data_IF_896461953826
#
_entry.id   IF_896461953826
#
_cell.length_a   1.000
_cell.length_b   1.000
_cell.length_c   1.000
_cell.angle_alpha   90.00
_cell.angle_beta   90.00
_cell.angle_gamma   90.00
#
_symmetry.space_group_name_H-M   'P 1'
#
loop_
_entity.id
_entity.type
_entity.pdbx_description
1 polymer ?
#
# COMPACT_ATOMS: atom_id res chain seq x y z
N UNK A 1 12.44 40.66 22.30
CA UNK A 1 11.34 39.82 22.40
C UNK A 1 10.88 39.79 20.15
N UNK A 2 11.29 38.99 20.23
CA UNK A 2 10.76 38.86 18.33
C UNK A 2 10.16 37.44 18.37
N UNK A 3 8.82 37.99 18.30
CA UNK A 3 7.93 36.79 17.99
C UNK A 3 8.25 36.41 16.40
N UNK A 4 8.51 35.45 16.10
CA UNK A 4 8.62 34.84 14.54
C UNK A 4 7.21 34.49 14.59
N UNK A 5 6.93 35.86 13.06
CA UNK A 5 5.53 35.28 12.31
C UNK A 5 5.80 34.30 11.50
N UNK A 6 5.50 33.49 12.09
CA UNK A 6 5.06 31.59 11.28
C UNK A 6 4.22 32.33 9.89
N UNK A 7 4.91 32.32 8.33
CA UNK A 7 3.86 32.43 7.58
C UNK A 7 2.76 31.24 7.40
N UNK A 8 1.68 31.54 7.01
CA UNK A 8 0.62 30.53 6.23
C UNK A 8 1.31 29.57 5.75
N UNK A 9 1.81 29.76 4.63
CA UNK A 9 2.22 28.59 3.87
C UNK A 9 3.87 27.75 4.57
N UNK A 10 4.31 28.46 5.72
CA UNK A 10 5.13 27.62 7.22
C UNK A 10 4.30 26.27 7.79
N UNK A 11 3.52 26.82 8.31
CA UNK A 11 2.70 26.31 8.69
C UNK A 11 1.45 25.16 8.34
N UNK A 12 1.33 25.41 7.37
CA UNK A 12 0.88 24.40 6.07
C UNK A 12 1.64 23.23 5.63
N UNK A 13 3.02 23.38 5.38
CA UNK A 13 4.07 22.69 5.21
C UNK A 13 4.50 21.63 6.30
N UNK A 14 4.45 22.78 7.39
CA UNK A 14 4.57 21.94 8.82
C UNK A 14 3.49 20.79 9.00
N UNK A 15 2.30 20.80 8.69
CA UNK A 15 1.33 20.52 9.13
C UNK A 15 1.00 19.28 8.03
N UNK A 16 1.71 19.26 6.69
CA UNK A 16 1.35 18.24 5.67
C UNK A 16 2.97 17.23 6.07
N UNK A 17 3.94 17.82 6.36
CA UNK A 17 5.09 17.06 6.85
C UNK A 17 4.92 15.59 7.84
N UNK A 18 4.05 16.66 9.04
CA UNK A 18 3.39 15.76 10.12
C UNK A 18 2.31 14.27 9.34
N UNK A 19 1.11 14.79 8.60
CA UNK A 19 0.25 13.95 8.04
C UNK A 19 1.29 12.65 7.32
N UNK A 20 2.52 13.07 6.42
CA UNK A 20 2.92 12.48 6.09
C UNK A 20 4.03 11.36 6.68
N UNK A 21 4.13 11.51 8.16
CA UNK A 21 4.98 10.90 9.14
C UNK A 21 3.63 10.03 9.87
N UNK A 22 2.37 10.78 9.94
CA UNK A 22 1.57 9.67 10.38
C UNK A 22 0.79 9.06 9.09
N UNK A 23 0.30 9.37 8.62
CA UNK A 23 -0.28 8.46 7.15
C UNK A 23 1.06 6.99 7.05
N UNK A 24 2.50 7.82 6.74
CA UNK A 24 3.05 6.23 7.04
C UNK A 24 3.02 5.06 8.52
N UNK A 25 2.94 6.07 9.15
CA UNK A 25 2.81 4.98 10.41
C UNK A 25 1.65 4.10 10.15
N UNK A 26 0.42 4.66 10.08
CA UNK A 26 -0.74 4.19 10.13
C UNK A 26 -0.75 2.92 9.11
N UNK A 27 -0.24 3.32 7.46
CA UNK A 27 0.13 2.32 6.41
C UNK A 27 1.11 1.28 7.35
N UNK A 28 2.23 1.30 7.74
CA UNK A 28 2.99 0.60 8.33
C UNK A 28 2.58 -0.09 9.85
N UNK A 29 1.60 0.36 10.13
CA UNK A 29 0.77 -0.73 11.22
C UNK A 29 0.00 -1.54 10.98
N UNK A 30 -0.76 -0.77 9.73
CA UNK A 30 -1.59 -1.99 9.09
C UNK A 30 -1.32 -3.16 7.98
N UNK A 31 -0.39 -2.90 7.74
CA UNK A 31 0.21 -3.91 7.09
C UNK A 31 0.64 -4.57 7.87
N UNK A 32 1.70 -4.73 9.17
CA UNK A 32 2.17 -5.40 10.13
C UNK A 32 0.86 -6.38 10.49
N UNK A 33 -0.20 -5.15 10.96
CA UNK A 33 -1.17 -6.38 11.69
C UNK A 33 -2.38 -7.15 10.78
N UNK A 34 -1.83 -6.72 9.53
CA UNK A 34 -2.12 -8.07 8.49
C UNK A 34 -1.46 -9.20 7.98
N UNK A 35 -0.18 -8.61 7.97
CA UNK A 35 0.71 -10.36 8.40
C UNK A 35 1.02 -11.04 9.82
N UNK A 36 0.26 -10.36 10.69
CA UNK A 36 0.49 -11.09 12.17
C UNK A 36 -0.66 -11.61 11.81
N UNK A 37 -1.45 -11.79 11.49
CA UNK A 37 -3.03 -12.11 11.26
C UNK A 37 -2.77 -13.42 10.64
N UNK A 38 -1.65 -13.17 9.44
CA UNK A 38 -1.81 -14.24 8.47
C UNK A 38 -0.09 -15.23 8.85
N UNK A 39 0.16 -14.73 9.97
CA UNK A 39 1.43 -15.80 10.42
C UNK A 39 1.15 -17.04 10.82
N UNK A 40 2.11 -18.03 10.33
CA UNK A 40 1.89 -19.41 10.14
C UNK A 40 2.42 -20.04 12.06
N UNK A 41 3.51 -19.47 12.12
CA UNK A 41 4.23 -19.14 13.00
C UNK A 41 4.92 -18.99 14.17
N UNK A 42 4.71 -19.31 15.58
CA UNK A 42 5.38 -18.71 16.74
C UNK A 42 6.28 -17.68 16.26
N UNK A 43 7.46 -17.99 15.25
CA UNK A 43 8.74 -17.38 15.38
C UNK A 43 8.15 -16.20 14.62
N UNK A 44 7.03 -16.15 13.40
CA UNK A 44 7.23 -15.43 12.93
C UNK A 44 6.28 -14.59 13.23
N UNK A 45 5.29 -14.43 14.14
CA UNK A 45 4.24 -13.92 14.84
C UNK A 45 5.40 -13.12 15.83
N UNK A 46 6.27 -13.87 16.83
CA UNK A 46 7.18 -13.04 17.45
C UNK A 46 8.04 -11.80 16.48
N UNK A 47 8.41 -12.61 15.05
CA UNK A 47 9.47 -11.51 14.65
C UNK A 47 8.37 -10.73 14.11
N UNK A 48 6.88 -10.09 13.78
CA UNK A 48 6.61 -9.34 13.82
C UNK A 48 6.17 -8.49 14.64
N UNK A 49 6.04 -9.17 15.42
CA UNK A 49 5.47 -8.38 16.83
C UNK A 49 6.46 -7.62 17.22
N UNK A 50 7.71 -8.09 17.18
CA UNK A 50 8.96 -7.12 17.52
C UNK A 50 9.03 -6.08 16.48
N UNK A 51 8.65 -5.59 15.07
CA UNK A 51 8.52 -4.91 14.30
C UNK A 51 7.53 -3.92 14.08
N UNK A 52 6.30 -4.32 15.04
CA UNK A 52 5.30 -3.78 15.36
C UNK A 52 5.86 -2.80 16.72
N UNK A 53 6.42 -3.36 17.56
CA UNK A 53 6.93 -2.71 18.67
C UNK A 53 7.87 -1.28 18.17
N UNK A 54 8.72 -1.89 17.38
CA UNK A 54 9.50 -0.58 16.84
C UNK A 54 8.70 0.75 15.91
N UNK A 55 7.72 0.10 15.01
CA UNK A 55 6.64 0.67 14.66
C UNK A 55 5.92 2.18 15.39
N UNK A 56 5.67 1.12 16.64
CA UNK A 56 4.84 1.76 17.86
C UNK A 56 6.11 2.89 18.14
N UNK A 57 7.20 2.51 18.42
CA UNK A 57 7.89 3.68 19.04
C UNK A 57 9.07 4.63 18.20
N UNK A 58 8.19 4.89 16.75
CA UNK A 58 8.37 5.38 15.92
C UNK A 58 10.37 5.16 15.19
N UNK A 59 10.69 3.74 15.35
CA UNK A 59 11.99 3.32 15.34
C UNK A 59 12.79 3.63 16.39
N UNK A 60 12.58 3.99 17.73
CA UNK A 60 13.37 4.31 19.13
C UNK A 60 13.32 3.05 19.54
N UNK A 61 14.11 1.81 19.58
CA UNK A 61 14.37 0.82 20.17
C UNK A 61 14.86 0.85 21.57
N UNK A 62 15.08 2.16 22.08
CA UNK A 62 15.37 2.52 23.71
C UNK A 62 14.15 3.09 24.52
N UNK A 63 12.89 3.97 23.45
CA UNK A 63 12.03 4.14 23.89
C UNK A 63 11.28 3.48 24.85
N UNK A 64 10.49 4.09 26.14
CA UNK A 64 9.27 3.56 26.93
C UNK A 64 8.31 2.78 26.16
N UNK A 65 8.11 3.43 25.20
CA UNK A 65 7.00 2.85 24.55
C UNK A 65 7.39 1.03 24.10
N UNK A 66 8.36 1.42 23.56
CA UNK A 66 9.25 -0.04 23.02
C UNK A 66 9.61 -1.07 24.07
N UNK A 67 9.70 -0.94 25.10
CA UNK A 67 9.96 -1.76 26.29
C UNK A 67 9.01 -2.32 26.30
N UNK A 68 7.78 -1.56 26.55
CA UNK A 68 6.31 -1.93 27.14
C UNK A 68 5.76 -2.94 26.27
N UNK A 69 5.74 -2.25 24.92
CA UNK A 69 5.53 -3.33 23.89
C UNK A 69 6.02 -4.49 23.67
N UNK A 70 7.50 -4.34 23.39
CA UNK A 70 8.01 -6.14 23.85
C UNK A 70 7.93 -6.83 25.51
N UNK A 71 7.85 -6.17 26.21
CA UNK A 71 7.16 -6.83 27.47
C UNK A 71 5.90 -7.86 27.38
N UNK A 72 4.86 -6.76 26.93
CA UNK A 72 3.86 -7.98 26.50
C UNK A 72 3.76 -8.49 25.45
N UNK A 73 4.67 -8.68 24.60
CA UNK A 73 4.67 -9.27 23.13
C UNK A 73 5.47 -10.39 23.66
N UNK A 74 6.39 -10.28 24.73
CA UNK A 74 7.33 -11.80 25.29
C UNK A 74 6.12 -12.72 25.52
N UNK A 75 5.01 -11.78 26.72
CA UNK A 75 4.41 -12.76 27.25
C UNK A 75 3.54 -13.29 26.70
N UNK A 76 2.53 -12.37 25.60
CA UNK A 76 1.97 -13.20 24.81
C UNK A 76 1.96 -12.59 22.72
N UNK A 77 2.89 -13.26 22.27
CA UNK A 77 2.86 -12.32 20.81
C UNK A 77 1.68 -12.81 20.16
N UNK A 78 0.35 -13.27 20.41
CA UNK A 78 -0.85 -13.08 19.81
C UNK A 78 -1.02 -11.70 20.13
N UNK A 79 -0.82 -11.38 21.14
CA UNK A 79 -1.25 -9.64 21.25
C UNK A 79 -1.12 -9.19 20.64
N UNK A 80 0.39 -9.23 19.39
CA UNK A 80 0.71 -8.16 18.73
C UNK A 80 -0.50 -7.72 17.73
N UNK A 81 -1.74 -8.47 16.96
CA UNK A 81 -2.60 -8.18 16.23
C UNK A 81 -3.40 -7.20 16.71
N UNK A 82 -4.09 -7.57 18.26
CA UNK A 82 -4.94 -6.91 18.96
C UNK A 82 -4.16 -5.50 19.16
N UNK A 83 -2.99 -5.21 19.39
CA UNK A 83 -2.19 -4.26 19.89
C UNK A 83 -2.23 -2.96 18.67
N UNK A 84 -1.59 -4.04 17.38
CA UNK A 84 -1.78 -3.25 15.73
C UNK A 84 -2.67 -2.56 15.59
N UNK A 85 -4.10 -3.36 15.78
CA UNK A 85 -5.41 -2.65 15.50
C UNK A 85 -5.63 -1.48 16.65
N UNK A 86 -5.15 -1.62 17.55
CA UNK A 86 -5.63 -0.13 18.91
C UNK A 86 -4.97 0.47 18.35
N UNK A 87 -3.62 0.64 17.95
CA UNK A 87 -2.87 1.55 17.52
C UNK A 87 -3.37 2.04 16.74
N UNK A 88 -3.90 1.67 15.62
CA UNK A 88 -4.39 2.30 14.55
C UNK A 88 -5.47 2.78 14.56
N UNK A 89 -6.58 2.57 15.36
CA UNK A 89 -7.78 3.26 15.75
C UNK A 89 -7.63 4.30 16.25
N UNK A 90 -6.40 4.28 17.44
CA UNK A 90 -5.88 5.46 18.32
C UNK A 90 -5.51 6.95 17.09
N UNK A 91 -4.44 6.31 16.48
CA UNK A 91 -3.78 7.31 16.02
C UNK A 91 -4.26 7.89 14.61
N UNK A 92 -4.89 6.82 13.98
CA UNK A 92 -6.12 7.38 12.78
C UNK A 92 -6.97 8.54 13.40
N UNK A 93 -7.34 7.84 14.34
CA UNK A 93 -9.06 9.22 14.60
C UNK A 93 -8.39 10.46 15.32
N UNK A 94 -7.00 10.19 16.31
CA UNK A 94 -6.88 11.08 16.87
C UNK A 94 -5.73 12.46 16.35
N UNK A 95 -4.86 12.00 15.72
CA UNK A 95 -4.18 12.44 15.29
C UNK A 95 -4.09 12.67 14.14
N UNK A 96 -4.23 11.64 13.27
CA UNK A 96 -4.48 11.19 11.48
C UNK A 96 -5.38 12.45 10.93
N UNK A 97 -6.49 11.74 11.31
CA UNK A 97 -7.91 12.33 10.63
C UNK A 97 -8.03 13.61 10.43
N UNK A 98 -7.86 14.59 11.19
CA UNK A 98 -7.81 16.06 11.68
C UNK A 98 -7.25 16.55 10.42
N UNK A 99 -5.78 16.44 10.16
CA UNK A 99 -4.89 16.42 8.94
C UNK A 99 -5.37 15.86 7.85
N UNK A 100 -6.05 15.05 7.96
CA UNK A 100 -5.94 13.95 6.69
C UNK A 100 -6.90 14.93 5.84
N UNK A 101 -8.64 15.33 6.57
CA UNK A 101 -9.79 15.45 6.43
C UNK A 101 -9.45 17.23 5.25
N UNK A 102 -8.07 17.72 5.82
CA UNK A 102 -7.53 18.94 5.49
C UNK A 102 -7.11 19.12 4.18
N UNK A 103 -6.23 17.78 3.49
CA UNK A 103 -5.16 17.62 2.69
C UNK A 103 -5.29 16.40 2.03
N UNK A 104 -6.72 15.92 2.02
CA UNK A 104 -6.56 14.33 1.48
C UNK A 104 -6.80 14.83 -0.32
N UNK A 105 -7.33 15.94 -0.34
CA UNK A 105 -7.33 15.89 -2.14
C UNK A 105 -6.08 16.18 -2.91
N UNK A 106 -4.91 16.42 -1.94
CA UNK A 106 -3.20 16.64 -1.95
C UNK A 106 -3.09 15.26 -2.22
N UNK A 107 -3.38 14.44 -1.00
CA UNK A 107 -3.21 12.97 -0.89
C UNK A 107 -3.45 12.08 -2.24
N UNK A 108 -4.36 12.44 -2.63
CA UNK A 108 -5.23 11.76 -3.40
C UNK A 108 -4.66 11.69 -5.10
N UNK A 109 -4.00 13.31 -4.86
CA UNK A 109 -3.92 13.76 -6.28
C UNK A 109 -2.16 13.06 -6.56
N UNK A 110 -1.84 13.66 -5.05
CA UNK A 110 -0.16 12.51 -5.47
C UNK A 110 -0.34 11.10 -5.59
N UNK A 111 -1.03 10.50 -4.84
CA UNK A 111 -1.21 8.48 -5.11
C UNK A 111 -1.59 8.74 -6.77
N UNK A 112 -2.65 9.07 -7.19
CA UNK A 112 -3.57 9.09 -8.42
C UNK A 112 -2.20 9.02 -9.69
N UNK A 113 -1.76 10.62 -9.39
CA UNK A 113 -0.60 10.87 -10.47
C UNK A 113 0.44 10.33 -10.61
N UNK A 114 0.81 9.82 -9.17
CA UNK A 114 1.86 8.36 -9.33
C UNK A 114 1.40 7.39 -10.36
N UNK A 115 0.54 6.64 -9.78
CA UNK A 115 -0.04 5.59 -10.38
C UNK A 115 -0.10 5.83 -11.84
N UNK A 116 -0.98 6.95 -12.19
CA UNK A 116 -1.21 7.07 -13.59
C UNK A 116 -0.06 7.37 -14.88
N UNK A 117 1.12 8.33 -13.91
CA UNK A 117 2.44 7.76 -14.68
C UNK A 117 3.40 6.58 -14.94
N UNK A 118 2.79 5.81 -13.82
CA UNK A 118 3.85 4.73 -14.10
C UNK A 118 2.80 3.71 -15.00
N UNK A 119 1.67 3.73 -14.62
CA UNK A 119 1.23 2.57 -15.59
C UNK A 119 0.98 3.07 -17.22
N UNK A 120 1.12 4.39 -17.52
CA UNK A 120 1.11 5.06 -18.51
C UNK A 120 1.32 4.49 -19.74
N UNK A 121 1.08 4.23 -21.05
CA UNK A 121 1.39 3.10 -22.49
C UNK A 121 1.53 1.44 -21.76
N UNK A 122 1.42 1.00 -20.65
CA UNK A 122 1.73 -0.42 -20.16
C UNK A 122 -0.05 -0.86 -20.43
N UNK A 123 0.36 -2.38 -20.69
CA UNK A 123 -0.78 -3.24 -21.25
C UNK A 123 -1.82 -3.53 -20.09
N UNK A 124 -3.03 -4.17 -19.90
CA UNK A 124 -3.68 -4.41 -18.57
C UNK A 124 -2.68 -4.81 -17.60
N UNK A 125 -2.55 -5.56 -18.17
CA UNK A 125 -1.40 -7.10 -17.44
C UNK A 125 -0.59 -6.21 -16.63
N UNK A 126 0.36 -5.27 -17.25
CA UNK A 126 1.49 -4.64 -16.95
C UNK A 126 1.11 -3.74 -15.33
N UNK A 127 -0.46 -2.29 -16.20
CA UNK A 127 -0.72 -2.29 -15.19
C UNK A 127 -1.64 -2.49 -14.11
N UNK A 128 -1.95 -4.02 -14.33
CA UNK A 128 -2.43 -4.28 -13.12
C UNK A 128 -1.36 -5.10 -12.54
N UNK A 129 -0.52 -5.27 -12.80
CA UNK A 129 0.69 -5.79 -11.95
C UNK A 129 1.52 -4.67 -11.02
N UNK A 130 1.42 -3.03 -12.07
CA UNK A 130 1.91 -2.57 -11.44
C UNK A 130 1.19 -1.83 -9.91
N UNK A 131 -0.35 -2.10 -10.38
CA UNK A 131 -1.47 -1.36 -9.78
C UNK A 131 -1.64 -2.67 -8.41
N UNK A 132 -1.36 -3.86 -8.60
CA UNK A 132 -1.37 -4.51 -7.39
C UNK A 132 -0.64 -3.71 -6.05
N UNK A 133 0.42 -3.42 -6.29
CA UNK A 133 1.70 -2.70 -5.55
C UNK A 133 0.90 -1.47 -4.26
N UNK A 134 0.36 -1.22 -5.44
CA UNK A 134 -0.04 0.20 -4.59
C UNK A 134 -1.05 -0.10 -4.22
N UNK A 135 -1.65 -1.62 -4.14
CA UNK A 135 -3.08 -2.29 -3.47
C UNK A 135 -3.04 -3.09 -1.94
N UNK A 136 -1.50 -3.07 -2.24
CA UNK A 136 -1.20 -4.52 -1.64
C UNK A 136 -1.41 -3.94 -0.06
N UNK A 137 -2.02 -4.97 1.06
CA UNK A 137 -2.76 -4.97 2.52
C UNK A 137 -4.06 -4.43 2.41
N UNK A 138 -4.95 -4.22 1.26
CA UNK A 138 -6.30 -3.86 0.88
C UNK A 138 -7.06 -5.01 -0.02
N UNK A 139 -6.18 -5.35 -0.87
CA UNK A 139 -6.77 -5.93 -1.58
C UNK A 139 -6.88 -7.45 -1.00
N UNK A 140 -7.77 -7.85 -0.73
CA UNK A 140 -7.84 -9.90 -0.07
C UNK A 140 -8.95 -10.39 -1.04
N UNK A 141 -8.05 -11.50 -1.59
CA UNK A 141 -8.66 -13.00 -2.51
C UNK A 141 -8.91 -13.93 -1.89
N UNK A 142 -9.09 -14.15 -0.29
CA UNK A 142 -9.38 -14.80 0.64
C UNK A 142 -8.26 -16.45 0.10
N UNK A 143 -9.08 -17.49 0.30
CA UNK A 143 -8.10 -18.55 0.02
C UNK A 143 -9.21 -19.73 -0.87
N UNK A 144 -8.92 -19.04 -2.14
CA UNK A 144 -9.57 -19.56 -3.03
C UNK A 144 -9.69 -20.80 -3.33
N UNK A 145 -10.37 -21.80 -3.73
CA UNK A 145 -10.17 -23.10 -4.40
C UNK A 145 -9.46 -24.17 -5.34
N UNK A 146 -9.28 -24.77 -5.29
CA UNK A 146 -8.23 -25.07 -6.68
C UNK A 146 -9.14 -24.93 -7.98
N UNK A 147 -10.61 -24.93 -7.64
CA UNK A 147 -11.73 -24.86 -8.95
C UNK A 147 -12.20 -23.26 -9.13
N UNK A 148 -11.98 -22.24 -8.63
CA UNK A 148 -12.17 -20.72 -9.09
C UNK A 148 -10.83 -20.46 -9.23
N UNK A 149 -9.63 -20.66 -8.97
CA UNK A 149 -8.37 -20.54 -9.46
C UNK A 149 -7.91 -21.50 -10.79
N UNK A 150 -8.66 -22.13 -11.33
CA UNK A 150 -8.38 -22.85 -12.61
C UNK A 150 -9.24 -22.03 -13.62
N UNK A 151 -10.35 -21.30 -13.03
CA UNK A 151 -11.32 -20.65 -13.50
C UNK A 151 -10.96 -19.35 -14.37
N UNK A 152 -10.51 -18.72 -13.02
CA UNK A 152 -9.35 -17.68 -13.69
C UNK A 152 -8.59 -17.45 -14.30
N UNK A 153 -7.57 -18.93 -13.88
CA UNK A 153 -6.71 -18.92 -15.14
C UNK A 153 -7.00 -18.94 -16.44
N UNK A 154 -8.38 -19.53 -16.79
CA UNK A 154 -9.07 -20.53 -18.21
C UNK A 154 -9.27 -18.56 -18.55
N UNK A 155 -10.38 -18.05 -17.84
CA UNK A 155 -10.97 -16.81 -18.32
C UNK A 155 -9.31 -15.63 -18.74
N UNK A 156 -8.52 -15.71 -18.62
CA UNK A 156 -7.30 -14.85 -18.38
C UNK A 156 -6.66 -15.11 -20.27
N UNK A 157 -6.03 -16.95 -19.98
CA UNK A 157 -6.04 -17.68 -21.06
C UNK A 157 -6.69 -16.94 -22.28
N UNK A 158 -8.12 -16.71 -22.35
CA UNK A 158 -8.99 -16.80 -23.52
C UNK A 158 -8.97 -15.26 -23.64
N UNK A 159 -7.92 -14.44 -23.19
CA UNK A 159 -7.83 -13.00 -23.33
C UNK A 159 -9.22 -12.08 -23.09
N UNK A 160 -10.14 -12.87 -22.28
CA UNK A 160 -11.37 -12.18 -21.78
C UNK A 160 -11.11 -11.01 -20.64
N UNK A 161 -9.67 -11.41 -19.83
CA UNK A 161 -9.96 -10.23 -18.91
C UNK A 161 -8.06 -9.60 -18.94
N UNK A 162 -7.13 -10.31 -20.50
CA UNK A 162 -6.49 -9.27 -21.06
C UNK A 162 -5.05 -9.02 -19.67
N UNK A 163 -5.34 -9.69 -18.87
CA UNK A 163 -4.24 -9.68 -18.06
C UNK A 163 -3.03 -10.73 -17.90
N UNK A 164 -3.24 -11.48 -19.17
CA UNK A 164 -1.89 -12.91 -19.08
C UNK A 164 -0.48 -12.11 -19.87
N UNK A 165 0.81 -11.67 -19.10
CA UNK A 165 1.79 -12.08 -19.52
C UNK A 165 2.68 -13.39 -18.75
N UNK A 166 3.41 -13.90 -19.36
CA UNK A 166 4.82 -14.27 -19.10
C UNK A 166 5.41 -14.95 -18.21
N UNK A 167 4.80 -15.82 -17.20
CA UNK A 167 4.88 -16.91 -16.81
C UNK A 167 3.72 -18.34 -16.35
N UNK A 168 4.19 -19.63 -16.48
CA UNK A 168 3.27 -20.34 -16.75
C UNK A 168 1.96 -20.21 -15.56
N UNK A 169 1.40 -20.09 -14.93
CA UNK A 169 0.66 -20.12 -14.13
C UNK A 169 0.04 -21.01 -14.23
N UNK A 170 0.55 -22.26 -13.89
CA UNK A 170 0.57 -23.70 -13.60
C UNK A 170 1.41 -24.19 -12.72
N UNK A 171 1.48 -24.53 -11.91
CA UNK A 171 2.02 -25.22 -10.89
C UNK A 171 2.12 -25.46 -9.39
N UNK A 172 1.56 -23.98 -8.76
CA UNK A 172 1.54 -23.53 -7.12
C UNK A 172 0.52 -22.66 -7.23
N UNK A 173 0.14 -22.38 -5.47
CA UNK A 173 -0.92 -21.73 -4.84
C UNK A 173 -0.38 -20.16 -5.35
N UNK A 174 0.85 -20.06 -4.82
CA UNK A 174 1.22 -18.56 -4.60
C UNK A 174 1.37 -18.07 -5.95
N UNK A 175 1.16 -18.50 -7.58
CA UNK A 175 0.82 -18.01 -8.52
C UNK A 175 -0.35 -18.17 -8.94
N UNK A 176 -1.00 -18.28 -8.50
CA UNK A 176 -3.00 -18.32 -8.61
C UNK A 176 -3.26 -17.37 -7.24
N UNK A 177 -2.64 -17.32 -6.32
CA UNK A 177 -3.20 -15.77 -5.41
C UNK A 177 -2.39 -14.85 -5.62
N UNK A 178 -1.43 -14.56 -6.86
CA UNK A 178 -0.99 -13.51 -7.53
C UNK A 178 -1.64 -12.83 -8.55
N UNK A 179 -2.26 -13.87 -9.42
CA UNK A 179 -3.14 -13.93 -10.50
C UNK A 179 -4.56 -13.02 -9.76
N UNK A 180 -4.63 -13.83 -9.04
CA UNK A 180 -6.15 -13.10 -8.65
C UNK A 180 -5.90 -11.42 -7.79
N UNK A 181 -5.19 -11.25 -7.29
CA UNK A 181 -4.31 -9.96 -7.01
C UNK A 181 -4.57 -8.99 -7.89
N UNK A 182 -3.92 -9.39 -9.16
CA UNK A 182 -3.68 -8.55 -10.64
C UNK A 182 -5.15 -8.61 -11.19
N UNK A 183 -6.20 -9.38 -11.27
CA UNK A 183 -7.47 -9.64 -11.25
C UNK A 183 -8.15 -8.54 -10.39
N UNK A 184 -7.91 -8.28 -9.49
CA UNK A 184 -8.79 -7.46 -8.04
C UNK A 184 -8.13 -5.95 -8.57
N UNK A 185 -6.65 -5.87 -8.68
CA UNK A 185 -6.34 -4.69 -9.04
C UNK A 185 -6.99 -4.12 -10.00
N UNK A 186 -7.08 -5.09 -11.78
CA UNK A 186 -7.55 -4.54 -12.56
C UNK A 186 -8.71 -3.87 -12.48
N UNK A 187 -9.50 -4.16 -11.61
CA UNK A 187 -10.97 -3.26 -11.36
C UNK A 187 -11.12 -1.82 -10.98
N UNK A 188 -9.51 -1.53 -11.12
CA UNK A 188 -9.71 -0.08 -10.49
C UNK A 188 -8.83 0.41 -12.33
N UNK A 189 -8.79 -0.43 -13.53
CA UNK A 189 -8.37 0.47 -14.71
C UNK A 189 -9.95 0.35 -15.44
N UNK A 190 -9.55 1.51 -16.36
CA UNK A 190 -10.60 2.07 -17.53
C UNK A 190 -9.99 1.72 -18.54
N UNK A 191 -10.52 1.31 -19.17
CA UNK A 191 -10.34 1.12 -20.71
C UNK A 191 -10.10 2.61 -21.26
N UNK A 192 -9.16 2.44 -22.25
CA UNK A 192 -9.09 3.92 -23.08
C UNK A 192 -9.51 3.51 -24.44
N UNK A 193 -9.96 4.43 -24.89
CA UNK A 193 -11.09 4.02 -26.16
C UNK A 193 -10.49 5.31 -27.69
N UNK A 194 -10.27 4.45 -28.45
CA UNK A 194 -10.31 5.38 -29.43
C UNK A 194 -11.90 5.70 -30.01
N UNK A 195 -12.24 6.65 -31.39
CA UNK A 195 -13.30 6.94 -31.73
C UNK A 195 -14.47 5.88 -32.59
N UNK A 196 -13.60 4.86 -32.69
CA UNK A 196 -13.94 3.56 -33.06
C UNK A 196 -14.31 2.11 -32.21
N UNK A 197 -14.58 2.80 -30.73
CA UNK A 197 -14.53 2.14 -29.24
C UNK A 197 -13.50 1.04 -29.47
N UNK A 198 -12.14 0.95 -30.09
CA UNK A 198 -11.24 0.52 -30.13
C UNK A 198 -10.44 0.44 -28.51
N UNK A 199 -10.13 -0.44 -27.81
CA UNK A 199 -9.03 -0.35 -26.45
C UNK A 199 -7.99 0.15 -27.01
N UNK A 200 -7.18 1.15 -26.90
CA UNK A 200 -5.72 1.57 -27.61
C UNK A 200 -5.42 1.93 -26.11
N UNK A 201 -5.37 1.69 -24.84
CA UNK A 201 -4.79 1.99 -23.09
C UNK A 201 -5.81 1.86 -22.56
N UNK A 202 -4.64 1.98 -21.34
CA UNK A 202 -5.55 1.79 -19.73
C UNK A 202 -5.30 2.94 -18.89
N UNK A 203 -6.58 3.63 -18.33
CA UNK A 203 -6.32 4.71 -17.31
C UNK A 203 -6.79 3.88 -15.78
N UNK A 204 -6.37 4.60 -14.57
CA UNK A 204 -6.88 4.75 -13.67
C UNK A 204 -8.30 4.91 -13.53
N UNK A 205 -9.03 4.29 -12.54
CA UNK A 205 -10.38 4.79 -12.08
C UNK A 205 -9.89 5.32 -10.84
N UNK A 206 -9.80 6.82 -11.27
CA UNK A 206 -10.07 7.50 -9.87
C UNK A 206 -10.84 7.81 -9.08
N UNK A 207 -11.90 7.95 -9.19
CA UNK A 207 -13.20 7.54 -8.16
C UNK A 207 -12.74 6.62 -7.40
N UNK A 208 -12.93 5.50 -7.89
CA UNK A 208 -12.59 3.88 -7.25
C UNK A 208 -11.25 4.22 -6.85
N UNK A 209 -10.24 4.79 -6.91
CA UNK A 209 -9.29 5.01 -6.31
C UNK A 209 -9.44 6.06 -4.66
N UNK A 210 -10.28 7.05 -5.28
CA UNK A 210 -10.55 8.13 -4.08
C UNK A 210 -11.67 7.49 -3.22
N UNK A 211 -12.16 6.52 -3.76
CA UNK A 211 -13.25 6.12 -2.52
C UNK A 211 -12.65 5.29 -1.68
N UNK A 212 -11.61 4.50 -1.72
CA UNK A 212 -10.99 3.28 -1.22
C UNK A 212 -9.65 4.28 -0.34
N UNK A 213 -9.76 5.84 -0.39
CA UNK A 213 -8.88 6.69 0.37
C UNK A 213 -9.85 7.33 1.36
N UNK A 214 -11.16 7.40 1.13
CA UNK A 214 -12.60 8.06 2.30
C UNK A 214 -12.32 7.39 3.80
N UNK A 215 -11.54 6.32 3.62
CA UNK A 215 -11.10 5.51 5.07
C UNK A 215 -9.29 6.52 5.46
N UNK A 216 -9.36 7.15 6.48
CA UNK A 216 -7.72 7.18 7.06
C UNK A 216 -6.96 6.16 7.24
N UNK A 217 -7.17 4.59 7.80
CA UNK A 217 -6.28 3.81 7.33
C UNK A 217 -5.92 2.98 6.08
N UNK A 218 -6.87 2.78 4.96
CA UNK A 218 -7.17 2.70 3.95
C UNK A 218 -6.15 3.26 2.75
N UNK A 219 -6.88 5.09 3.11
CA UNK A 219 -5.74 5.39 2.57
C UNK A 219 -4.43 6.05 2.93
N UNK A 220 -4.32 5.42 4.31
CA UNK A 220 -3.00 5.41 4.77
C UNK A 220 -2.11 4.55 4.59
N UNK A 221 -2.47 3.33 3.95
CA UNK A 221 -2.15 2.30 3.46
C UNK A 221 -1.55 2.37 1.75
N UNK A 222 -2.53 2.74 1.18
CA UNK A 222 -2.30 3.46 -0.30
C UNK A 222 -1.15 4.08 -0.37
N UNK A 223 -1.26 5.30 0.31
CA UNK A 223 0.01 6.13 0.50
C UNK A 223 1.43 6.12 1.13
N UNK A 224 1.53 4.91 1.88
CA UNK A 224 2.86 3.99 2.21
C UNK A 224 3.20 3.47 1.36
N UNK A 225 2.27 2.98 0.37
CA UNK A 225 2.81 1.90 -1.01
C UNK A 225 2.96 2.62 -1.80
N UNK A 226 2.60 3.56 -1.83
CA UNK A 226 2.74 5.02 -3.00
C UNK A 226 4.26 5.46 -3.00
N UNK A 227 4.58 6.07 -1.41
CA UNK A 227 6.41 6.22 -0.64
C UNK A 227 7.13 5.45 -1.01
N UNK A 228 6.86 4.05 -0.80
CA UNK A 228 7.86 3.15 -0.64
C UNK A 228 8.12 2.75 -2.82
N UNK A 229 7.05 2.48 -3.12
CA UNK A 229 7.12 2.42 -4.91
C UNK A 229 8.44 3.87 -5.06
N UNK A 230 7.50 4.86 -4.64
CA UNK A 230 8.37 6.23 -5.39
C UNK A 230 10.48 5.87 -4.65
N UNK A 231 10.20 5.70 -3.53
CA UNK A 231 11.64 5.96 -2.77
C UNK A 231 12.41 4.27 -3.65
N UNK A 232 11.59 3.70 -4.33
CA UNK A 232 12.26 2.48 -4.95
C UNK A 232 12.78 2.99 -6.53
N UNK A 233 12.23 3.59 -7.04
CA UNK A 233 12.50 4.16 -8.58
C UNK A 233 13.40 5.03 -8.53
N UNK A 234 13.33 6.06 -7.27
CA UNK A 234 14.48 7.07 -7.31
C UNK A 234 15.51 6.57 -7.03
N UNK A 235 15.92 5.49 -5.83
CA UNK A 235 17.21 4.53 -5.81
C UNK A 235 17.63 3.92 -7.05
N UNK A 236 16.81 3.48 -7.89
CA UNK A 236 16.85 2.59 -9.25
C UNK A 236 17.78 3.71 -9.86
N UNK A 237 16.73 5.09 -10.11
CA UNK A 237 17.42 5.70 -11.05
C UNK A 237 18.81 6.52 -10.55
N UNK A 238 19.24 6.69 -9.41
CA UNK A 238 20.74 7.02 -8.44
C UNK A 238 21.52 6.04 -8.56
N UNK A 239 20.90 4.49 -8.93
CA UNK A 239 22.02 3.63 -9.50
C UNK A 239 22.32 3.47 -10.37
N UNK A 240 21.61 3.61 -11.77
CA UNK A 240 21.39 3.72 -12.97
C UNK A 240 22.83 5.07 -13.25
N UNK A 241 22.30 5.78 -12.87
CA UNK A 241 23.16 7.64 -12.81
C UNK A 241 24.75 7.13 -12.96
N UNK A 242 24.61 6.35 -11.56
CA UNK A 242 26.05 6.33 -11.52
C UNK A 242 26.80 5.13 -12.26
N UNK A 243 26.35 4.03 -12.63
CA UNK A 243 26.91 3.08 -13.33
C UNK A 243 26.95 3.55 -14.96
N UNK A 244 26.28 4.51 -15.25
CA UNK A 244 26.49 5.82 -16.39
C UNK A 244 28.02 6.68 -16.37
N UNK A 245 28.09 6.86 -15.18
CA UNK A 245 29.50 8.24 -14.72
C UNK A 245 30.86 7.03 -14.47
N UNK A 246 30.46 5.38 -14.83
CA UNK A 246 31.63 4.09 -14.59
C UNK A 246 32.16 3.95 -15.98
#
# INVERSE_FOLDING_TARGET
MTNGIQTQEGTERQEYQTLDSLLTKVGALKHTSNELNNADSYREQLTLSRQLALILADGDNESPIFREAIDEINDNPYRGFTMANEAIARVSKEDTEPLYNKYKPKVIDEVVGSIQNTIKGKTKAEAAEILKDYLTGLIDVGKPDQQTLNNAANASRADRLRIYRAKNATGTISEYEDLMLRIEASKYLKDTKNDKDEVVGYTLDTEKVGKLMDNVATGAVVYTNYKGIKQAYEAAAEAEAEKAKK
#
